data_IF_812274017806
#
_entry.id   IF_812274017806
#
_cell.length_a   1.000
_cell.length_b   1.000
_cell.length_c   1.000
_cell.angle_alpha   90.00
_cell.angle_beta   90.00
_cell.angle_gamma   90.00
#
_symmetry.space_group_name_H-M   'P 1'
#
loop_
_entity.id
_entity.type
_entity.pdbx_description
1 polymer ?
#
# COMPACT_ATOMS: atom_id res chain seq x y z
N UNK A 1 -28.24 1.96 16.73
CA UNK A 1 -27.29 2.35 16.21
C UNK A 1 -26.16 2.30 17.33
N UNK A 2 -25.41 1.50 17.44
CA UNK A 2 -24.31 1.10 18.60
C UNK A 2 -23.25 2.11 18.67
N UNK A 3 -23.10 2.90 19.17
CA UNK A 3 -21.69 4.01 19.57
C UNK A 3 -20.81 3.09 20.23
N UNK A 4 -19.68 2.41 19.07
CA UNK A 4 -18.89 1.74 19.99
C UNK A 4 -17.72 2.79 20.62
N UNK A 5 -17.37 3.25 21.25
CA UNK A 5 -16.22 3.92 22.06
C UNK A 5 -15.21 3.78 21.93
N UNK A 6 -14.82 2.71 21.44
CA UNK A 6 -13.75 2.10 21.23
C UNK A 6 -13.15 1.78 19.82
N UNK A 7 -14.27 2.49 19.19
CA UNK A 7 -13.97 2.65 17.43
C UNK A 7 -12.93 3.72 17.38
N UNK A 8 -13.13 4.79 17.84
CA UNK A 8 -12.76 6.16 18.09
C UNK A 8 -10.96 6.12 18.08
N UNK A 9 -10.93 5.81 19.01
CA UNK A 9 -8.90 5.01 19.10
C UNK A 9 -8.42 4.01 18.24
N UNK A 10 -9.17 3.07 17.61
CA UNK A 10 -8.68 2.69 16.42
C UNK A 10 -8.49 3.35 14.96
N UNK A 11 -10.08 3.83 15.01
CA UNK A 11 -10.02 5.05 13.40
C UNK A 11 -8.06 6.04 13.74
N UNK A 12 -8.08 6.67 15.10
CA UNK A 12 -7.36 6.75 15.25
C UNK A 12 -5.15 6.89 14.65
N UNK A 13 -5.33 5.70 15.19
CA UNK A 13 -4.12 5.04 15.45
C UNK A 13 -3.94 4.59 13.79
N UNK A 14 -5.54 4.44 13.03
CA UNK A 14 -4.84 4.04 12.07
C UNK A 14 -4.75 5.22 11.14
N UNK A 15 -5.36 6.21 10.99
CA UNK A 15 -5.02 7.67 10.54
C UNK A 15 -3.88 8.59 11.34
N UNK A 16 -3.60 7.55 11.84
CA UNK A 16 -1.96 8.37 12.29
C UNK A 16 -1.03 7.60 11.67
N UNK A 17 -0.98 6.09 11.30
CA UNK A 17 0.07 5.44 10.53
C UNK A 17 -0.20 6.17 9.44
N UNK A 18 -1.31 6.11 8.54
CA UNK A 18 -1.84 6.47 7.36
C UNK A 18 -0.48 7.79 7.21
N UNK A 19 -0.80 8.45 8.24
CA UNK A 19 -0.23 9.97 7.89
C UNK A 19 1.35 9.96 7.98
N UNK A 20 1.76 9.25 9.09
CA UNK A 20 3.55 8.61 9.64
C UNK A 20 4.01 8.11 7.79
N UNK A 21 3.46 6.91 7.51
CA UNK A 21 3.35 6.78 5.88
C UNK A 21 3.24 7.57 4.64
N UNK A 22 2.41 8.14 4.92
CA UNK A 22 2.44 9.86 3.78
C UNK A 22 3.76 10.05 3.85
N UNK A 23 3.80 10.84 5.04
CA UNK A 23 5.24 11.58 5.22
C UNK A 23 6.52 11.00 4.60
N UNK A 24 6.82 10.00 4.62
CA UNK A 24 7.92 9.16 4.08
C UNK A 24 8.13 9.33 2.48
N UNK A 25 6.85 9.92 1.58
CA UNK A 25 6.92 10.31 0.25
C UNK A 25 6.59 11.39 -0.43
N UNK A 26 6.94 11.92 -1.67
CA UNK A 26 6.49 12.67 -2.38
C UNK A 26 4.94 12.78 -3.14
N UNK A 27 4.02 13.21 -2.95
CA UNK A 27 3.13 13.11 -3.73
C UNK A 27 2.71 14.63 -4.50
N UNK A 28 4.26 14.72 -5.28
CA UNK A 28 3.72 15.65 -6.08
C UNK A 28 3.41 15.35 -7.63
N UNK A 29 3.03 14.74 -7.92
CA UNK A 29 3.14 14.26 -9.14
C UNK A 29 1.74 14.30 -9.50
N UNK A 30 1.33 14.58 -10.64
CA UNK A 30 -0.35 14.55 -11.58
C UNK A 30 -1.02 13.75 -11.09
N UNK A 31 -2.29 13.79 -10.39
CA UNK A 31 -3.02 13.00 -9.92
C UNK A 31 -3.33 12.12 -11.45
N UNK A 32 -3.41 10.79 -11.11
CA UNK A 32 -3.63 9.99 -12.21
C UNK A 32 -2.36 9.18 -13.17
N UNK A 33 -1.39 10.15 -13.03
CA UNK A 33 -0.19 9.33 -13.85
C UNK A 33 0.61 8.81 -13.48
N UNK A 34 1.24 7.59 -14.63
CA UNK A 34 1.89 6.69 -13.89
C UNK A 34 2.53 6.49 -12.65
N UNK A 35 3.26 7.76 -12.67
CA UNK A 35 4.24 8.19 -11.57
C UNK A 35 3.29 8.13 -10.30
N UNK A 36 2.75 9.51 -10.17
CA UNK A 36 1.86 8.69 -8.78
C UNK A 36 0.80 7.94 -8.67
N UNK A 37 0.62 6.67 -9.52
CA UNK A 37 0.32 5.26 -9.15
C UNK A 37 1.55 4.62 -8.40
N UNK A 38 2.45 4.44 -9.08
CA UNK A 38 3.96 4.03 -8.58
C UNK A 38 3.98 3.88 -7.26
N UNK A 39 4.18 5.57 -6.80
CA UNK A 39 4.73 6.51 -5.45
C UNK A 39 3.01 5.50 -4.12
N UNK A 40 1.54 5.31 -5.58
CA UNK A 40 0.71 4.46 -4.17
C UNK A 40 1.27 3.37 -3.80
N UNK A 41 2.00 2.66 -5.11
CA UNK A 41 2.51 1.41 -4.50
C UNK A 41 3.36 1.46 -3.62
N UNK A 42 4.65 2.05 -3.39
CA UNK A 42 5.58 2.31 -1.86
C UNK A 42 4.66 2.74 -1.27
N UNK A 43 3.82 3.59 -1.19
CA UNK A 43 3.17 4.02 -0.08
C UNK A 43 2.52 2.83 0.76
N UNK A 44 1.66 2.38 0.00
CA UNK A 44 1.45 0.80 0.64
C UNK A 44 2.39 0.00 1.41
N UNK A 45 3.70 -0.24 0.41
CA UNK A 45 4.62 -0.88 1.77
C UNK A 45 4.95 0.01 2.75
N UNK A 46 5.04 1.23 2.59
CA UNK A 46 5.67 2.10 3.87
C UNK A 46 4.42 1.53 5.20
N UNK A 47 3.03 1.97 4.62
CA UNK A 47 1.94 1.61 5.41
C UNK A 47 1.90 0.14 5.94
N UNK A 48 2.23 -0.37 5.40
CA UNK A 48 2.44 -2.11 5.86
C UNK A 48 3.61 -2.16 6.96
N UNK A 49 4.75 -1.41 6.73
CA UNK A 49 5.49 -1.11 8.13
C UNK A 49 5.28 -0.32 8.95
N UNK A 50 4.30 0.57 9.01
CA UNK A 50 4.23 1.52 9.97
C UNK A 50 3.01 0.09 10.85
N UNK A 51 1.94 -0.05 10.70
CA UNK A 51 0.86 -0.78 10.76
C UNK A 51 1.83 -2.26 11.76
N UNK A 52 2.35 -2.74 11.14
CA UNK A 52 2.70 -3.93 11.81
C UNK A 52 3.27 -3.44 13.45
N UNK A 53 3.41 -2.31 14.08
CA UNK A 53 3.36 -1.88 15.21
C UNK A 53 1.98 -2.27 16.13
N UNK A 54 0.92 -2.05 15.42
CA UNK A 54 -0.27 -2.19 15.70
C UNK A 54 -1.65 -2.80 15.47
N UNK A 55 -0.72 -3.07 14.04
CA UNK A 55 -1.98 -4.26 13.74
C UNK A 55 -0.79 -4.98 12.49
N UNK A 56 -0.73 -6.21 13.25
CA UNK A 56 0.01 -6.95 12.78
C UNK A 56 -0.84 -7.63 11.22
N UNK A 57 -1.96 -8.18 11.79
CA UNK A 57 -2.53 -8.97 10.69
C UNK A 57 -2.84 -8.20 9.39
N UNK A 58 -3.14 -6.79 9.81
CA UNK A 58 -3.02 -5.78 8.47
C UNK A 58 -2.12 -5.76 7.67
N UNK A 59 -0.86 -5.74 8.57
CA UNK A 59 0.25 -5.53 7.94
C UNK A 59 0.67 -6.28 7.23
N UNK A 60 0.55 -7.51 7.57
CA UNK A 60 0.70 -9.02 7.06
C UNK A 60 -0.17 -9.15 5.55
N UNK A 61 -1.69 -8.86 5.64
CA UNK A 61 -2.17 -8.73 4.33
C UNK A 61 -1.99 -7.69 3.54
N UNK A 62 -1.70 -6.74 3.44
CA UNK A 62 -1.00 -5.73 2.62
C UNK A 62 0.57 -6.20 2.34
N UNK A 63 1.66 -6.24 3.01
CA UNK A 63 2.55 -7.27 2.74
C UNK A 63 2.58 -8.10 1.43
N UNK A 64 1.34 -8.91 2.18
CA UNK A 64 1.32 -9.77 0.57
C UNK A 64 1.00 -9.72 -0.50
N UNK A 65 -0.01 -8.49 -0.34
CA UNK A 65 -0.01 -7.89 -2.06
C UNK A 65 1.17 -7.43 -2.50
N UNK A 66 1.85 -6.40 -1.81
CA UNK A 66 3.21 -5.83 -2.17
C UNK A 66 3.81 -6.64 -2.71
N UNK A 67 4.10 -8.08 -2.45
CA UNK A 67 5.60 -8.87 -2.23
C UNK A 67 4.56 -10.30 -3.46
N UNK A 68 3.32 -10.06 -3.58
CA UNK A 68 2.93 -11.25 -4.48
C UNK A 68 3.85 -11.34 -5.61
N UNK A 69 3.56 -12.76 -6.37
CA UNK A 69 3.96 -12.64 -7.98
C UNK A 69 3.20 -12.23 -8.26
N UNK A 70 3.76 -11.77 -9.31
CA UNK A 70 2.83 -10.62 -11.03
C UNK A 70 1.91 -12.25 -10.94
N UNK A 71 0.78 -12.36 -11.64
CA UNK A 71 -0.19 -12.97 -11.82
C UNK A 71 0.02 -13.72 -13.54
N UNK A 72 -0.03 -15.12 -12.82
CA UNK A 72 0.04 -15.77 -14.38
C UNK A 72 -0.80 -15.85 -15.97
N UNK A 73 -0.53 -15.25 -16.59
CA UNK A 73 -1.06 -14.77 -17.94
C UNK A 73 -0.93 -13.42 -18.03
N UNK A 74 0.10 -12.94 -17.05
CA UNK A 74 -0.19 -11.01 -17.17
C UNK A 74 0.70 -10.49 -18.83
N UNK A 75 -0.20 -10.24 -19.35
CA UNK A 75 0.42 -9.73 -20.80
C UNK A 75 1.75 -9.23 -21.11
N UNK A 76 2.60 -8.42 -19.89
CA UNK A 76 3.46 -7.85 -19.88
C UNK A 76 4.50 -9.07 -19.28
N UNK A 77 4.21 -10.11 -19.08
CA UNK A 77 5.44 -11.28 -19.01
C UNK A 77 5.52 -11.69 -19.95
N UNK A 78 5.53 -11.56 -21.33
CA UNK A 78 6.28 -12.07 -22.35
C UNK A 78 7.58 -10.59 -22.49
N UNK A 79 8.46 -11.41 -22.17
CA UNK A 79 9.81 -10.63 -22.57
C UNK A 79 10.09 -9.98 -24.14
N UNK A 80 10.38 -8.95 -24.19
CA UNK A 80 10.48 -8.27 -25.57
C UNK A 80 11.85 -8.91 -26.33
N UNK A 81 12.27 -9.78 -25.61
CA UNK A 81 13.61 -10.65 -26.53
C UNK A 81 13.39 -12.10 -26.50
N UNK A 82 12.97 -11.99 -27.97
CA UNK A 82 13.44 -13.10 -29.14
C UNK A 82 13.51 -11.86 -30.32
N UNK A 83 14.43 -12.15 -30.89
CA UNK A 83 15.21 -11.69 -31.70
C UNK A 83 14.78 -13.29 -32.84
N UNK A 84 14.31 -13.26 -34.40
CA UNK A 84 14.44 -13.73 -35.35
C UNK A 84 15.02 -14.71 -35.70
#
# INVERSE_FOLDING_TARGET
MNYDPDRAPHDVALASAITAAAGTLRFDNKPGSLRRQCTLGLFVAALSDRLALSFPESADALKAIVFSPATTGNPTARNPQQPK
#
